data_IF_135072153328
#
_entry.id   IF_135072153328
#
_cell.length_a   1.000
_cell.length_b   1.000
_cell.length_c   1.000
_cell.angle_alpha   90.00
_cell.angle_beta   90.00
_cell.angle_gamma   90.00
#
_symmetry.space_group_name_H-M   'P 1'
#
loop_
_entity.id
_entity.type
_entity.pdbx_description
1 polymer ?
#
# COMPACT_ATOMS: atom_id res chain seq x y z
N UNK A 1 -4.97 38.96 -16.39
CA UNK A 1 -5.64 37.65 -16.18
C UNK A 1 -5.40 37.06 -15.01
N UNK A 2 -5.83 36.20 -14.14
CA UNK A 2 -5.66 35.58 -12.68
C UNK A 2 -4.67 34.87 -12.91
N UNK A 3 -3.58 34.67 -12.10
CA UNK A 3 -2.48 33.21 -12.27
C UNK A 3 -3.31 32.05 -12.03
N UNK A 4 -3.10 30.71 -13.04
CA UNK A 4 -3.96 30.02 -13.29
C UNK A 4 -3.12 29.14 -11.84
N UNK A 5 -3.66 27.98 -11.47
CA UNK A 5 -3.69 27.04 -10.38
C UNK A 5 -2.55 26.32 -11.27
N UNK A 6 -1.12 25.67 -10.44
CA UNK A 6 -0.78 25.10 -11.58
C UNK A 6 -0.46 23.80 -11.18
N UNK A 7 -0.53 22.38 -12.08
CA UNK A 7 -0.55 21.15 -11.73
C UNK A 7 0.38 20.06 -11.90
N UNK A 8 1.33 19.78 -10.77
CA UNK A 8 2.19 18.79 -12.05
C UNK A 8 2.08 17.40 -11.44
N UNK A 9 1.81 16.60 -12.81
CA UNK A 9 1.73 15.12 -12.46
C UNK A 9 3.03 13.97 -12.55
N UNK A 10 3.41 13.53 -11.46
CA UNK A 10 4.45 12.48 -12.05
C UNK A 10 4.64 11.18 -12.61
N UNK A 11 5.20 11.64 -13.80
CA UNK A 11 5.17 10.13 -15.22
C UNK A 11 5.31 8.84 -14.84
N UNK A 12 5.59 8.44 -13.55
CA UNK A 12 5.39 7.10 -13.36
C UNK A 12 4.56 6.09 -13.03
N UNK A 13 3.05 7.35 -13.46
CA UNK A 13 1.48 6.83 -13.48
C UNK A 13 1.70 6.45 -14.67
N UNK A 14 2.18 6.84 -15.65
CA UNK A 14 2.32 6.43 -17.43
C UNK A 14 2.54 4.84 -17.43
N UNK A 15 2.06 3.94 -18.65
CA UNK A 15 2.34 3.18 -19.25
C UNK A 15 3.38 3.41 -19.99
N UNK A 16 3.80 2.27 -20.43
CA UNK A 16 4.69 1.88 -21.75
C UNK A 16 4.48 3.02 -22.68
N UNK A 17 3.05 3.13 -23.34
CA UNK A 17 2.69 3.94 -24.69
C UNK A 17 2.56 5.37 -24.27
N UNK A 18 2.70 5.68 -22.77
CA UNK A 18 2.90 7.20 -22.45
C UNK A 18 1.20 7.42 -21.67
N UNK A 19 0.24 6.84 -21.80
CA UNK A 19 -1.02 6.73 -21.34
C UNK A 19 -1.48 6.31 -19.94
N UNK A 20 -2.21 7.36 -19.16
CA UNK A 20 -2.23 7.25 -17.61
C UNK A 20 -3.06 5.93 -17.31
N UNK A 21 -2.39 5.02 -16.73
CA UNK A 21 -2.58 3.69 -15.80
C UNK A 21 -3.90 3.82 -15.49
N UNK A 22 -4.81 5.11 -14.74
CA UNK A 22 -5.76 4.97 -14.31
C UNK A 22 -7.09 5.66 -15.34
N UNK A 23 -6.33 5.44 -16.28
CA UNK A 23 -7.41 5.89 -17.74
C UNK A 23 -7.62 7.29 -18.33
N UNK A 24 -8.11 8.04 -19.22
CA UNK A 24 -8.04 9.51 -19.42
C UNK A 24 -9.33 10.21 -18.48
N UNK A 25 -10.05 9.08 -18.08
CA UNK A 25 -11.95 9.45 -17.31
C UNK A 25 -11.14 10.30 -16.04
N UNK A 26 -10.89 9.56 -15.31
CA UNK A 26 -9.93 10.65 -14.21
C UNK A 26 -9.67 12.21 -14.46
N UNK A 27 -8.21 12.12 -15.76
CA UNK A 27 -8.10 13.57 -15.85
C UNK A 27 -8.75 14.53 -16.07
N UNK A 28 -10.72 14.11 -17.01
CA UNK A 28 -11.17 15.32 -16.77
C UNK A 28 -11.60 16.07 -15.61
N UNK A 29 -11.58 15.80 -14.36
CA UNK A 29 -11.61 16.74 -13.24
C UNK A 29 -10.69 17.44 -13.42
N UNK A 30 -9.48 17.39 -13.71
CA UNK A 30 -8.39 18.87 -13.86
C UNK A 30 -8.89 19.74 -15.31
N UNK A 31 -9.36 18.98 -16.16
CA UNK A 31 -9.27 19.86 -17.64
C UNK A 31 -10.79 20.35 -17.32
N UNK A 32 -11.65 19.95 -16.38
CA UNK A 32 -12.84 20.57 -16.77
C UNK A 32 -13.25 21.47 -15.33
N UNK A 33 -11.80 21.64 -14.58
CA UNK A 33 -11.98 22.82 -13.61
C UNK A 33 -11.34 24.12 -13.92
N UNK A 34 -12.50 25.42 -13.70
CA UNK A 34 -11.70 26.65 -14.05
C UNK A 34 -10.55 27.31 -13.25
N UNK A 35 -9.81 27.93 -14.16
CA UNK A 35 -8.74 28.24 -13.31
C UNK A 35 -7.65 27.74 -13.16
N UNK A 36 -7.36 25.84 -13.82
CA UNK A 36 -6.36 25.41 -13.44
C UNK A 36 -5.88 24.76 -14.63
N UNK A 37 -4.25 24.64 -14.99
CA UNK A 37 -3.47 23.93 -15.96
C UNK A 37 -2.73 23.09 -15.44
N UNK A 38 -2.48 22.19 -16.35
CA UNK A 38 -1.84 21.00 -15.30
C UNK A 38 -0.96 20.26 -16.66
N UNK A 39 0.07 19.54 -16.56
CA UNK A 39 1.10 18.97 -17.38
C UNK A 39 1.66 17.97 -16.60
N UNK A 40 2.06 16.50 -17.29
CA UNK A 40 2.89 15.62 -16.60
C UNK A 40 4.53 16.16 -16.45
N UNK A 41 5.22 16.05 -15.06
CA UNK A 41 6.57 16.49 -15.22
C UNK A 41 7.26 16.17 -16.12
N UNK A 42 8.17 16.89 -16.80
CA UNK A 42 9.36 16.70 -17.84
C UNK A 42 9.66 15.53 -18.15
N UNK A 43 10.41 15.00 -17.16
CA UNK A 43 10.76 13.28 -16.81
C UNK A 43 10.53 12.91 -15.81
N UNK A 44 10.73 11.38 -15.54
CA UNK A 44 10.86 10.36 -14.50
C UNK A 44 11.16 10.75 -13.88
N UNK A 45 11.00 10.90 -12.50
CA UNK A 45 11.58 11.39 -11.03
C UNK A 45 11.51 10.66 -10.29
N UNK A 46 12.99 10.44 -9.34
CA UNK A 46 12.82 9.57 -7.79
C UNK A 46 12.55 10.52 -7.08
N UNK A 47 12.56 11.88 -7.07
CA UNK A 47 12.16 12.62 -5.57
C UNK A 47 11.64 13.96 -6.11
N UNK A 48 10.53 14.67 -5.53
CA UNK A 48 10.92 16.18 -6.08
C UNK A 48 11.96 17.05 -5.75
N UNK A 49 12.15 18.00 -6.35
CA UNK A 49 13.14 19.05 -6.65
C UNK A 49 12.72 20.46 -5.73
N UNK A 50 13.54 21.30 -5.57
CA UNK A 50 12.99 22.92 -5.14
C UNK A 50 12.13 23.29 -6.52
N UNK A 51 12.67 22.98 -7.25
CA UNK A 51 12.41 23.80 -8.98
C UNK A 51 10.83 23.12 -9.26
N UNK A 52 10.73 22.13 -8.83
CA UNK A 52 8.93 21.48 -9.04
C UNK A 52 8.15 22.25 -7.67
N UNK A 53 8.73 22.65 -6.79
CA UNK A 53 7.37 23.11 -5.81
C UNK A 53 7.61 25.03 -6.18
N UNK A 54 8.60 25.20 -6.68
CA UNK A 54 8.79 26.67 -7.22
C UNK A 54 7.55 26.41 -8.76
N UNK A 55 7.47 25.89 -9.13
CA UNK A 55 7.12 25.60 -10.48
C UNK A 55 5.38 25.64 -10.40
N UNK A 56 4.90 24.44 -9.52
CA UNK A 56 3.80 24.10 -9.34
C UNK A 56 3.24 24.26 -7.99
N UNK A 57 1.76 25.11 -8.04
CA UNK A 57 0.99 24.91 -6.88
C UNK A 57 -0.09 23.44 -6.78
N UNK A 58 0.71 22.66 -6.78
CA UNK A 58 0.33 21.30 -6.45
C UNK A 58 0.73 20.16 -7.02
N UNK A 59 1.02 19.29 -6.51
CA UNK A 59 1.59 17.87 -7.31
C UNK A 59 1.33 16.78 -7.23
N UNK A 60 0.65 15.97 -7.65
CA UNK A 60 0.37 14.43 -7.76
C UNK A 60 1.46 13.44 -7.80
N UNK A 61 1.51 12.74 -6.91
CA UNK A 61 2.79 11.84 -6.50
C UNK A 61 2.04 10.46 -6.74
N UNK A 62 2.96 9.91 -7.63
CA UNK A 62 2.97 8.06 -7.18
C UNK A 62 3.96 7.66 -6.54
N UNK A 63 4.87 7.42 -6.74
CA UNK A 63 6.19 6.59 -6.05
C UNK A 63 7.02 7.14 -5.88
N UNK A 64 7.36 8.54 -6.94
CA UNK A 64 8.27 9.85 -6.33
C UNK A 64 8.43 10.59 -4.84
N UNK A 65 9.62 10.09 -4.36
CA UNK A 65 9.60 10.97 -2.73
C UNK A 65 9.68 12.29 -3.17
N UNK A 66 9.16 12.71 -1.54
CA UNK A 66 8.71 14.43 -1.46
C UNK A 66 9.59 14.93 -0.26
N UNK A 67 10.84 14.69 -0.67
CA UNK A 67 11.81 14.96 0.75
C UNK A 67 12.00 16.63 1.24
N UNK A 68 12.11 17.19 2.74
CA UNK A 68 12.51 18.32 3.05
C UNK A 68 12.91 19.06 2.50
N UNK A 69 13.84 19.02 1.66
CA UNK A 69 14.87 19.64 0.72
C UNK A 69 13.66 20.30 -0.32
N UNK A 70 12.97 19.29 -1.46
CA UNK A 70 11.82 20.13 -2.07
C UNK A 70 11.10 21.34 -1.82
N UNK A 71 11.18 21.52 -0.40
CA UNK A 71 10.47 22.55 -0.15
C UNK A 71 11.35 23.66 0.99
N UNK A 72 12.49 23.38 0.88
CA UNK A 72 12.95 24.92 1.48
C UNK A 72 13.87 25.79 0.61
N UNK A 73 12.77 26.43 -0.32
CA UNK A 73 13.32 27.43 -1.07
C UNK A 73 12.22 28.58 -0.52
N UNK A 74 12.53 29.76 -0.60
CA UNK A 74 11.59 30.76 -0.37
C UNK A 74 10.11 31.01 -1.28
N UNK A 75 10.85 30.58 -2.63
CA UNK A 75 9.82 30.71 -3.98
C UNK A 75 9.26 29.72 -4.10
N UNK A 76 8.88 28.60 -3.32
CA UNK A 76 8.11 27.64 -3.39
C UNK A 76 6.45 28.01 -2.76
N UNK A 77 5.70 27.59 -4.29
CA UNK A 77 4.62 28.02 -4.47
C UNK A 77 3.38 26.86 -3.54
N UNK A 78 4.37 25.45 -3.90
CA UNK A 78 3.78 24.41 -3.43
C UNK A 78 2.57 24.54 -2.27
N UNK A 79 1.27 24.28 -2.44
CA UNK A 79 0.16 24.28 -1.49
C UNK A 79 -0.30 22.46 -1.21
N UNK A 80 -0.39 21.63 -2.34
CA UNK A 80 -0.76 20.34 -2.10
C UNK A 80 0.09 19.36 -3.05
N UNK A 81 0.09 18.32 -1.81
CA UNK A 81 0.68 17.43 -2.29
C UNK A 81 -0.21 16.03 -1.98
N UNK A 82 -0.54 15.78 -3.57
CA UNK A 82 -1.99 14.47 -3.17
C UNK A 82 -0.74 13.51 -3.67
N UNK A 83 -0.71 12.20 -2.79
CA UNK A 83 -0.59 11.15 -2.71
C UNK A 83 -0.96 10.45 -3.32
N UNK A 84 -0.99 9.69 -4.77
CA UNK A 84 -1.97 8.51 -5.24
C UNK A 84 -1.49 6.76 -4.44
N UNK A 85 -2.30 6.68 -3.84
CA UNK A 85 -2.51 5.44 -2.68
C UNK A 85 -2.59 6.07 -1.14
N UNK A 86 -2.46 5.12 -0.25
CA UNK A 86 -2.54 5.00 1.51
C UNK A 86 -1.34 5.27 1.72
N UNK A 87 -0.51 4.80 1.47
CA UNK A 87 0.35 5.28 2.25
C UNK A 87 1.78 6.38 1.79
N UNK A 88 2.55 7.28 2.35
CA UNK A 88 2.80 8.31 2.58
C UNK A 88 4.51 8.28 3.10
N UNK A 89 4.58 7.22 3.41
CA UNK A 89 6.01 6.99 3.97
C UNK A 89 6.96 7.47 2.77
N UNK A 90 7.08 8.05 1.78
CA UNK A 90 7.83 8.96 0.66
C UNK A 90 7.64 10.28 0.72
N UNK A 91 6.61 10.99 2.24
CA UNK A 91 6.48 11.73 1.93
C UNK A 91 7.49 12.24 3.20
N UNK A 92 7.91 13.90 3.43
CA UNK A 92 8.38 14.07 4.79
C UNK A 92 7.00 15.08 5.48
N UNK A 93 6.21 14.48 5.89
CA UNK A 93 4.78 14.44 6.30
C UNK A 93 5.43 16.22 7.67
N UNK A 94 6.30 16.50 8.37
CA UNK A 94 6.61 16.84 9.27
C UNK A 94 6.83 18.28 8.38
N UNK A 95 7.81 18.08 7.69
CA UNK A 95 8.55 19.52 6.47
C UNK A 95 7.16 20.22 5.80
N UNK A 96 6.31 19.10 5.07
CA UNK A 96 5.17 19.69 4.19
C UNK A 96 4.00 20.85 5.20
N UNK A 97 4.14 20.06 6.91
CA UNK A 97 3.48 20.45 7.70
C UNK A 97 3.89 22.36 7.73
N UNK A 98 5.67 22.13 8.53
CA UNK A 98 6.04 23.45 8.66
C UNK A 98 6.27 24.34 7.40
N UNK A 99 6.08 23.68 6.34
CA UNK A 99 6.02 24.51 4.88
C UNK A 99 4.66 25.36 4.26
N UNK A 100 3.95 24.74 5.95
CA UNK A 100 2.13 24.72 5.06
C UNK A 100 1.36 24.49 3.67
N UNK A 101 2.16 23.10 3.60
CA UNK A 101 1.36 22.13 2.74
C UNK A 101 0.74 21.53 2.93
N UNK A 102 -0.09 21.27 2.35
CA UNK A 102 -1.59 19.79 2.98
C UNK A 102 -0.97 18.95 2.05
N UNK A 103 -0.42 17.76 2.90
CA UNK A 103 -0.47 16.55 2.20
C UNK A 103 -1.68 15.31 2.24
N UNK A 104 -2.23 15.17 1.27
CA UNK A 104 -3.22 14.41 0.97
C UNK A 104 -3.39 12.97 0.05
N UNK A 105 -3.75 11.68 0.67
CA UNK A 105 -3.95 10.46 0.09
C UNK A 105 -5.36 10.23 -0.04
N UNK A 106 -5.20 8.59 -0.74
CA UNK A 106 -6.48 8.09 -1.11
C UNK A 106 -7.24 6.87 -0.46
N UNK A 107 -7.17 6.98 1.17
CA UNK A 107 -7.58 5.70 1.73
C UNK A 107 -8.38 4.81 1.69
N UNK A 108 -9.68 5.59 0.88
CA UNK A 108 -10.94 4.69 0.56
C UNK A 108 -10.99 3.77 -0.76
N UNK A 109 -9.94 4.17 -1.40
CA UNK A 109 -10.04 3.60 -2.78
C UNK A 109 -8.72 2.18 -2.44
N UNK A 110 -8.15 2.09 -1.57
CA UNK A 110 -7.72 1.10 -1.35
C UNK A 110 -7.86 -0.30 -0.74
N UNK A 111 -8.97 -0.17 0.03
CA UNK A 111 -9.17 -1.52 0.79
C UNK A 111 -10.02 -2.62 0.63
N UNK A 112 -10.44 -2.68 -0.43
CA UNK A 112 -10.75 -3.36 -1.71
C UNK A 112 -9.69 -4.12 -2.22
N UNK A 113 -9.18 -3.69 -3.18
CA UNK A 113 -7.73 -4.11 -3.69
C UNK A 113 -6.90 -4.63 -2.93
N UNK A 114 -6.45 -4.12 -1.68
CA UNK A 114 -5.73 -5.05 -1.47
C UNK A 114 -5.52 -5.90 -0.54
N UNK A 115 -7.03 -5.95 -0.21
CA UNK A 115 -8.03 -7.32 0.18
C UNK A 115 -8.07 -8.64 -0.39
N UNK A 116 -8.36 -7.36 -1.52
CA UNK A 116 -8.50 -9.11 -2.68
C UNK A 116 -6.78 -9.77 -3.07
N UNK A 117 -5.75 -9.00 -3.30
CA UNK A 117 -4.50 -9.53 -3.30
C UNK A 117 -4.25 -10.23 -2.03
N UNK A 118 -4.41 -9.66 -1.16
CA UNK A 118 -4.27 -10.87 0.27
C UNK A 118 -4.85 -12.48 0.09
N UNK A 119 -6.14 -12.07 -0.23
CA UNK A 119 -6.95 -13.61 -0.47
C UNK A 119 -6.32 -14.17 -1.60
N UNK A 120 -6.07 -13.44 -2.70
CA UNK A 120 -5.41 -14.06 -3.88
C UNK A 120 -4.07 -14.86 -3.53
N UNK A 121 -3.56 -13.92 -2.80
CA UNK A 121 -2.38 -14.89 -2.13
C UNK A 121 -1.92 -16.50 -1.32
N UNK A 122 -3.57 -15.81 -0.80
CA UNK A 122 -3.99 -16.95 0.75
C UNK A 122 -4.43 -18.14 -0.05
N UNK A 123 -5.32 -18.42 -1.56
CA UNK A 123 -5.76 -19.43 -2.11
C UNK A 123 -4.76 -19.20 -3.21
N UNK A 124 -4.09 -18.94 -3.51
CA UNK A 124 -2.54 -19.50 -4.56
C UNK A 124 -1.49 -20.16 -3.54
N UNK A 125 -1.31 -19.80 -2.36
CA UNK A 125 -0.29 -20.76 -1.86
C UNK A 125 -0.93 -22.10 -1.06
N UNK A 126 -2.63 -21.96 -0.82
CA UNK A 126 -3.20 -23.09 -0.34
C UNK A 126 -3.34 -24.26 -1.13
N UNK A 127 -3.70 -23.18 -2.86
CA UNK A 127 -3.86 -24.33 -3.55
C UNK A 127 -2.53 -24.86 -4.33
N UNK A 128 -1.06 -24.50 -3.91
CA UNK A 128 0.24 -24.46 -4.87
C UNK A 128 0.35 -24.06 -5.89
N UNK A 129 -0.82 -23.02 -6.47
CA UNK A 129 -0.77 -23.01 -7.54
C UNK A 129 0.17 -22.48 -8.42
N UNK A 130 1.56 -21.12 -8.16
CA UNK A 130 2.28 -21.40 -8.75
C UNK A 130 3.40 -22.73 -9.12
N UNK A 131 3.82 -23.32 -7.97
CA UNK A 131 4.28 -24.59 -7.83
C UNK A 131 3.61 -25.51 -9.06
N UNK A 132 2.11 -25.52 -9.11
CA UNK A 132 1.39 -26.76 -9.74
C UNK A 132 1.19 -26.14 -11.31
N UNK A 133 1.55 -25.04 -11.74
CA UNK A 133 1.38 -24.47 -13.10
C UNK A 133 2.90 -24.50 -13.62
N UNK A 134 3.81 -24.39 -12.62
CA UNK A 134 5.05 -25.04 -13.29
C UNK A 134 5.62 -25.88 -13.24
N UNK A 135 4.55 -27.03 -12.98
CA UNK A 135 5.19 -28.50 -12.89
C UNK A 135 4.15 -28.75 -14.66
N UNK A 136 3.24 -28.24 -14.64
CA UNK A 136 1.97 -28.43 -15.88
C UNK A 136 3.18 -28.17 -16.87
N UNK A 137 3.83 -27.05 -17.13
CA UNK A 137 4.50 -26.35 -18.42
C UNK A 137 5.78 -27.30 -18.23
N UNK A 138 6.05 -27.87 -17.08
CA UNK A 138 7.30 -28.74 -17.49
C UNK A 138 7.37 -30.02 -17.78
N UNK A 139 5.91 -30.33 -17.86
CA UNK A 139 5.54 -31.91 -17.97
C UNK A 139 5.71 -33.12 -16.80
N UNK A 140 6.12 -32.48 -15.80
CA UNK A 140 5.99 -32.46 -14.18
C UNK A 140 4.80 -33.21 -13.83
N UNK A 141 3.87 -33.77 -14.72
CA UNK A 141 2.07 -34.28 -14.59
C UNK A 141 2.37 -34.50 -12.90
N UNK A 142 2.81 -36.26 -12.92
CA UNK A 142 3.32 -37.30 -12.38
C UNK A 142 3.16 -37.15 -10.56
N UNK A 143 4.18 -36.06 -10.58
CA UNK A 143 4.35 -35.00 -9.14
C UNK A 143 3.31 -34.38 -8.20
N UNK A 144 1.99 -34.48 -8.60
CA UNK A 144 1.01 -33.90 -8.42
C UNK A 144 0.47 -34.49 -7.48
N UNK A 145 0.68 -35.68 -7.20
CA UNK A 145 0.23 -36.30 -5.47
C UNK A 145 1.16 -35.70 -4.74
N UNK A 146 2.53 -35.72 -4.72
CA UNK A 146 3.10 -35.18 -3.90
C UNK A 146 3.02 -33.72 -3.26
N UNK A 147 2.32 -33.01 -4.03
CA UNK A 147 1.83 -31.66 -3.84
C UNK A 147 0.44 -30.83 -3.62
N UNK A 148 0.12 -31.85 -3.00
CA UNK A 148 -1.21 -31.55 -2.33
C UNK A 148 -1.88 -30.18 -1.60
N UNK A 149 -2.52 -29.64 -1.72
CA UNK A 149 -2.63 -28.58 -1.49
C UNK A 149 -2.97 -28.88 -0.15
N UNK A 150 -3.65 -27.00 0.89
CA UNK A 150 -4.08 -26.87 2.15
C UNK A 150 -5.71 -26.59 2.37
N UNK A 151 -6.75 -27.16 2.19
CA UNK A 151 -8.28 -26.71 2.28
C UNK A 151 -8.29 -25.44 3.41
N UNK A 152 -9.09 -25.21 2.76
CA UNK A 152 -9.26 -23.95 3.86
C UNK A 152 -10.51 -23.98 4.63
N UNK A 153 -11.11 -24.48 4.97
CA UNK A 153 -12.73 -24.83 6.10
C UNK A 153 -11.86 -25.55 7.22
N UNK A 154 -12.22 -24.42 8.19
CA UNK A 154 -11.93 -24.93 9.94
C UNK A 154 -10.49 -24.09 10.18
N UNK A 155 -9.85 -23.62 8.99
CA UNK A 155 -8.79 -23.15 9.81
C UNK A 155 -8.19 -21.55 9.61
N UNK A 156 -7.25 -20.85 10.32
CA UNK A 156 -7.42 -19.85 11.03
C UNK A 156 -6.45 -19.32 10.08
N UNK A 157 -7.32 -17.31 9.80
CA UNK A 157 -6.89 -16.63 9.11
C UNK A 157 -6.62 -15.63 10.33
N UNK A 158 -5.14 -15.21 10.64
CA UNK A 158 -4.20 -14.03 11.29
C UNK A 158 -4.26 -12.80 10.64
N UNK A 159 -4.99 -11.45 11.03
CA UNK A 159 -4.68 -10.39 10.71
C UNK A 159 -3.71 -9.79 11.41
N UNK A 160 -2.39 -9.22 10.96
CA UNK A 160 -1.84 -7.94 11.94
C UNK A 160 -2.08 -6.46 11.17
N UNK A 161 -2.51 -5.97 11.81
CA UNK A 161 -3.19 -4.48 11.51
C UNK A 161 -4.46 -4.55 11.08
N UNK A 162 -5.71 -4.37 12.22
CA UNK A 162 -7.04 -4.57 11.46
C UNK A 162 -8.01 -3.30 11.21
N UNK A 163 -6.78 -2.40 10.69
CA UNK A 163 -7.29 -0.94 9.98
C UNK A 163 -8.50 -1.68 8.99
N UNK A 164 -8.86 -0.54 8.17
CA UNK A 164 -9.76 -0.46 6.80
C UNK A 164 -9.45 -1.24 6.06
N UNK A 165 -8.05 -1.93 5.74
CA UNK A 165 -7.89 -3.07 5.12
C UNK A 165 -8.02 -4.46 5.39
N UNK A 166 -7.32 -4.58 6.65
CA UNK A 166 -7.38 -5.97 7.14
C UNK A 166 -9.04 -5.91 8.03
N UNK A 167 -9.79 -5.06 8.23
CA UNK A 167 -11.14 -5.37 8.27
C UNK A 167 -11.87 -6.13 6.99
N UNK A 168 -11.53 -5.08 5.89
CA UNK A 168 -12.31 -5.72 5.00
C UNK A 168 -11.50 -7.02 3.77
N UNK A 169 -10.66 -7.46 4.25
CA UNK A 169 -9.95 -8.71 4.09
C UNK A 169 -10.60 -9.53 4.94
N UNK A 170 -11.04 -9.20 6.45
CA UNK A 170 -11.65 -10.15 7.26
C UNK A 170 -12.94 -10.70 7.06
N UNK A 171 -13.82 -9.32 6.37
CA UNK A 171 -14.76 -9.85 6.05
C UNK A 171 -15.22 -10.55 4.42
N UNK A 172 -14.23 -10.44 3.70
CA UNK A 172 -14.17 -11.42 2.64
C UNK A 172 -14.21 -12.78 3.05
N UNK A 173 -13.19 -13.25 3.88
CA UNK A 173 -12.43 -13.91 4.49
C UNK A 173 -13.40 -15.15 4.36
N UNK A 174 -14.75 -14.78 5.22
CA UNK A 174 -15.90 -15.10 5.74
C UNK A 174 -16.49 -16.45 5.59
N UNK A 175 -16.46 -16.17 3.49
CA UNK A 175 -17.21 -16.99 2.61
C UNK A 175 -16.80 -18.18 2.81
N UNK A 176 -14.98 -18.47 3.29
CA UNK A 176 -14.29 -19.38 2.88
C UNK A 176 -13.95 -20.68 4.06
N UNK A 177 -15.15 -20.09 5.47
CA UNK A 177 -15.56 -20.83 6.26
C UNK A 177 -14.08 -21.09 7.44
N UNK A 178 -13.05 -19.84 7.43
CA UNK A 178 -12.13 -19.60 8.33
C UNK A 178 -12.09 -19.56 9.68
N UNK A 179 -11.59 -19.52 10.37
CA UNK A 179 -11.48 -19.11 11.80
C UNK A 179 -10.67 -17.64 11.64
N UNK A 180 -11.55 -16.70 12.20
CA UNK A 180 -10.90 -15.32 11.82
C UNK A 180 -10.59 -14.62 12.73
N UNK A 181 -9.44 -14.27 13.41
CA UNK A 181 -7.92 -13.23 14.51
C UNK A 181 -7.37 -12.24 14.11
N UNK A 182 -7.45 -11.38 14.87
CA UNK A 182 -6.71 -10.28 14.17
C UNK A 182 -6.11 -9.81 15.73
N UNK A 183 -4.72 -9.35 15.63
CA UNK A 183 -3.94 -8.43 16.74
C UNK A 183 -3.82 -7.34 15.94
N UNK A 184 -4.18 -6.14 16.76
CA UNK A 184 -4.60 -4.35 16.14
C UNK A 184 -4.30 -4.04 17.47
N UNK A 185 -3.37 -2.65 18.22
CA UNK A 185 -3.76 -2.05 19.18
C UNK A 185 -4.75 -1.30 19.42
N UNK A 186 -4.99 -1.03 18.34
CA UNK A 186 -5.94 0.74 18.23
C UNK A 186 -7.01 -0.27 17.75
N UNK A 187 -7.32 -1.37 17.60
CA UNK A 187 -9.14 -1.73 16.91
C UNK A 187 -9.62 -1.94 18.19
N UNK A 188 -10.87 -1.77 18.47
CA UNK A 188 -11.65 -2.61 19.59
C UNK A 188 -11.95 -4.14 19.44
N UNK A 189 -12.18 -4.69 20.41
CA UNK A 189 -12.16 -5.85 20.30
C UNK A 189 -13.82 -6.22 19.15
N UNK A 190 -14.74 -5.77 20.02
CA UNK A 190 -16.39 -5.09 19.46
C UNK A 190 -16.25 -4.68 18.01
N UNK A 191 -15.76 -3.99 17.33
CA UNK A 191 -15.01 -3.98 16.23
C UNK A 191 -14.97 -5.11 15.39
N UNK A 192 -14.35 -5.86 15.83
CA UNK A 192 -13.82 -7.29 15.67
C UNK A 192 -14.67 -8.13 15.56
N UNK A 193 -15.62 -8.50 16.27
CA UNK A 193 -17.05 -9.17 16.47
C UNK A 193 -17.85 -9.00 15.82
N UNK A 194 -17.85 -7.30 15.36
CA UNK A 194 -19.19 -8.18 14.24
C UNK A 194 -18.58 -8.03 12.91
N UNK A 195 -17.69 -8.18 12.71
CA UNK A 195 -16.80 -8.73 11.81
C UNK A 195 -16.82 -10.27 11.51
N UNK A 196 -17.31 -10.92 12.50
CA UNK A 196 -16.69 -12.48 12.87
C UNK A 196 -15.30 -12.60 12.89
N UNK A 197 -14.51 -11.79 13.71
CA UNK A 197 -13.20 -12.14 14.03
C UNK A 197 -13.20 -11.96 15.71
N UNK A 198 -11.95 -13.05 16.21
CA UNK A 198 -11.52 -12.64 17.59
C UNK A 198 -10.36 -11.54 17.54
N UNK A 199 -10.41 -10.45 18.70
CA UNK A 199 -9.26 -9.76 18.66
C UNK A 199 -8.28 -10.97 19.51
N UNK A 200 -6.98 -10.66 19.53
CA UNK A 200 -5.65 -11.55 20.10
C UNK A 200 -4.48 -10.83 20.30
N UNK A 201 -3.55 -10.97 20.86
CA UNK A 201 -2.04 -10.45 21.32
C UNK A 201 -1.31 -11.18 19.60
N UNK A 202 -0.43 -10.39 19.61
CA UNK A 202 0.32 -10.98 18.53
C UNK A 202 0.89 -12.17 18.31
N UNK A 203 1.23 -12.37 19.67
CA UNK A 203 2.03 -14.04 20.12
C UNK A 203 1.24 -15.22 19.65
N UNK A 204 0.11 -14.68 20.02
CA UNK A 204 -1.43 -15.82 19.94
C UNK A 204 -2.11 -15.86 18.50
N UNK A 205 -1.42 -14.58 17.62
CA UNK A 205 -2.39 -14.57 16.47
C UNK A 205 -1.11 -15.53 15.85
N UNK A 206 0.08 -15.47 15.88
CA UNK A 206 1.09 -16.38 15.38
C UNK A 206 1.49 -17.80 15.50
N UNK A 207 0.99 -18.24 16.76
CA UNK A 207 0.65 -19.56 16.98
C UNK A 207 -0.83 -20.13 16.95
N UNK A 208 -2.02 -19.70 16.35
CA UNK A 208 -3.16 -19.98 16.37
C UNK A 208 -3.45 -20.27 14.49
N UNK A 209 -2.32 -19.28 14.22
CA UNK A 209 -2.93 -19.34 12.45
C UNK A 209 -2.47 -20.10 11.44
N UNK A 210 -3.23 -20.62 10.27
CA UNK A 210 -2.62 -21.12 9.55
C UNK A 210 -2.40 -20.14 7.86
N UNK A 211 -2.85 -19.18 8.14
CA UNK A 211 -2.11 -17.72 6.98
C UNK A 211 -2.37 -16.46 8.12
N UNK A 212 -1.42 -16.16 8.22
CA UNK A 212 -0.86 -14.96 8.68
C UNK A 212 -0.53 -14.14 7.62
N UNK A 213 -1.52 -12.71 7.72
CA UNK A 213 -1.35 -11.38 6.47
C UNK A 213 -0.82 -10.42 7.42
N UNK A 214 0.21 -9.71 7.24
CA UNK A 214 0.70 -8.81 8.02
C UNK A 214 0.17 -6.75 6.64
N UNK A 215 -0.98 -6.26 7.54
CA UNK A 215 -1.10 -5.54 6.61
C UNK A 215 -1.07 -3.30 7.77
N UNK A 216 -0.34 -3.38 8.63
CA UNK A 216 0.06 -2.63 9.57
C UNK A 216 0.18 -1.28 9.07
N UNK A 217 0.14 -0.15 9.08
CA UNK A 217 0.58 1.00 8.84
C UNK A 217 2.51 1.10 9.31
N UNK A 218 3.59 1.34 7.88
CA UNK A 218 4.49 1.51 8.05
C UNK A 218 5.27 2.28 9.36
N UNK A 219 5.41 2.27 10.79
CA UNK A 219 6.51 3.52 11.75
C UNK A 219 7.22 2.77 12.06
N UNK A 220 7.93 3.70 13.22
CA UNK A 220 9.28 2.78 14.18
C UNK A 220 8.52 1.77 14.89
N UNK A 221 6.96 1.71 15.23
CA UNK A 221 6.71 0.94 16.07
C UNK A 221 6.38 -0.08 15.03
N UNK A 222 6.32 -0.65 14.26
CA UNK A 222 6.21 -1.83 13.36
C UNK A 222 7.37 -2.04 12.22
N UNK A 223 7.90 -1.13 12.45
CA UNK A 223 9.75 -1.90 11.70
C UNK A 223 9.92 -3.08 12.72
N UNK A 224 9.93 -4.08 11.50
CA UNK A 224 10.69 -5.23 12.03
C UNK A 224 9.38 -5.87 12.66
N UNK A 225 8.36 -5.89 12.94
CA UNK A 225 7.23 -6.21 13.88
C UNK A 225 6.93 -7.32 13.93
N UNK A 226 7.44 -8.06 12.66
CA UNK A 226 7.30 -9.63 12.53
C UNK A 226 9.31 -10.23 12.18
N UNK A 227 9.61 -10.72 13.00
CA UNK A 227 10.94 -11.42 13.50
C UNK A 227 11.08 -12.87 13.57
N UNK A 228 12.15 -12.85 13.78
CA UNK A 228 12.90 -14.39 14.63
C UNK A 228 11.68 -14.98 15.55
N UNK A 229 11.64 -13.92 16.16
CA UNK A 229 10.26 -14.35 17.43
C UNK A 229 9.20 -14.84 17.33
N UNK A 230 8.73 -14.03 16.16
CA UNK A 230 7.48 -13.87 15.94
C UNK A 230 7.47 -15.38 14.47
N UNK A 231 7.88 -15.66 13.59
CA UNK A 231 8.51 -16.95 13.03
C UNK A 231 8.51 -18.14 13.87
N UNK A 232 9.77 -17.78 14.99
CA UNK A 232 9.22 -19.19 15.85
C UNK A 232 8.01 -19.89 16.37
N UNK A 233 7.49 -18.73 16.69
CA UNK A 233 6.01 -18.93 16.72
C UNK A 233 4.76 -19.85 16.05
N UNK A 234 4.86 -19.53 14.66
CA UNK A 234 4.20 -20.42 13.38
C UNK A 234 4.55 -21.25 13.48
N UNK A 235 3.44 -22.22 13.18
CA UNK A 235 3.29 -23.54 12.73
C UNK A 235 3.91 -23.81 11.64
N UNK A 236 4.84 -25.02 11.71
CA UNK A 236 5.19 -25.10 10.28
C UNK A 236 4.76 -25.54 9.08
N UNK A 237 3.19 -25.55 9.13
CA UNK A 237 2.42 -25.51 7.92
C UNK A 237 2.04 -24.38 7.56
N UNK A 238 1.88 -23.04 8.55
CA UNK A 238 1.69 -22.12 8.17
C UNK A 238 2.54 -21.60 7.18
N UNK A 239 1.45 -20.40 6.27
CA UNK A 239 1.88 -19.30 5.64
C UNK A 239 1.91 -18.17 5.57
N UNK A 240 3.29 -17.20 5.33
CA UNK A 240 3.02 -16.09 5.74
C UNK A 240 2.91 -15.23 4.71
N UNK A 241 2.67 -13.89 4.60
CA UNK A 241 1.79 -12.66 3.44
C UNK A 241 2.12 -11.67 3.90
N UNK A 242 2.17 -10.69 3.24
CA UNK A 242 2.98 -9.71 3.22
C UNK A 242 2.60 -8.63 2.17
N UNK A 243 1.38 -7.83 2.53
CA UNK A 243 0.81 -7.06 1.53
C UNK A 243 1.22 -5.34 2.00
N UNK A 244 1.90 -5.30 2.84
CA UNK A 244 2.16 -3.69 3.75
C UNK A 244 3.13 -2.90 3.52
N UNK A 245 4.50 -2.94 4.31
CA UNK A 245 5.40 -2.75 3.70
C UNK A 245 7.02 -3.45 3.78
N UNK A 246 7.77 -3.56 3.17
CA UNK A 246 8.94 -4.16 3.07
C UNK A 246 9.89 -4.55 4.87
N UNK A 247 9.93 -3.44 5.10
CA UNK A 247 10.33 -3.15 6.62
C UNK A 247 9.44 -3.11 7.73
N UNK A 248 8.35 -3.32 7.45
CA UNK A 248 7.31 -4.50 8.46
C UNK A 248 7.85 -5.52 9.36
N UNK A 249 8.68 -6.46 8.47
CA UNK A 249 9.01 -7.82 8.50
C UNK A 249 10.97 -7.53 8.65
N UNK A 250 11.34 -8.16 9.23
CA UNK A 250 12.94 -8.36 9.54
C UNK A 250 12.59 -9.89 8.06
N UNK A 251 13.51 -9.49 6.84
CA UNK A 251 13.07 -10.15 5.61
C UNK A 251 14.65 -10.82 6.34
N UNK A 252 15.32 -10.79 6.60
CA UNK A 252 16.93 -11.93 6.99
C UNK A 252 16.34 -13.37 8.19
N UNK A 253 15.19 -12.64 8.46
CA UNK A 253 14.69 -13.27 9.55
C UNK A 253 13.60 -14.48 8.66
N UNK A 254 12.95 -13.84 7.58
CA UNK A 254 12.31 -14.83 6.57
C UNK A 254 12.81 -15.24 5.80
N UNK A 255 14.11 -15.09 5.71
CA UNK A 255 14.52 -15.85 4.70
C UNK A 255 15.35 -17.16 5.45
N UNK A 256 15.47 -17.46 6.69
CA UNK A 256 16.04 -18.19 7.28
C UNK A 256 15.02 -18.71 8.04
N UNK A 257 13.60 -18.69 8.51
CA UNK A 257 12.81 -19.03 8.74
C UNK A 257 12.16 -19.90 7.59
N UNK A 258 12.33 -19.95 6.27
CA UNK A 258 12.04 -20.57 4.96
C UNK A 258 12.74 -21.32 4.76
N UNK A 259 14.67 -21.01 4.78
CA UNK A 259 15.25 -22.42 4.54
C UNK A 259 15.50 -23.47 5.46
N UNK A 260 14.82 -23.02 6.59
CA UNK A 260 15.07 -23.54 7.74
C UNK A 260 13.61 -24.70 8.32
N UNK A 261 12.77 -24.67 7.16
CA UNK A 261 11.37 -25.29 6.79
C UNK A 261 10.49 -24.76 8.20
N UNK A 262 10.64 -23.69 8.94
CA UNK A 262 10.22 -23.41 9.60
C UNK A 262 8.81 -23.16 9.66
N UNK A 263 8.08 -22.61 8.46
CA UNK A 263 6.91 -22.33 8.24
C UNK A 263 6.92 -22.62 6.53
N UNK A 264 6.08 -23.32 5.93
CA UNK A 264 5.85 -23.82 4.93
C UNK A 264 5.30 -23.09 3.28
N UNK A 265 5.72 -21.66 3.62
CA UNK A 265 6.24 -20.87 2.42
C UNK A 265 5.60 -19.57 2.48
N UNK A 266 5.53 -18.72 1.67
CA UNK A 266 5.15 -17.00 1.51
C UNK A 266 4.93 -16.67 0.37
N UNK A 267 4.18 -15.31 0.84
CA UNK A 267 3.72 -14.33 -0.24
C UNK A 267 4.37 -12.91 -0.16
N UNK A 268 4.53 -11.95 -1.04
CA UNK A 268 5.45 -10.95 -0.68
C UNK A 268 4.66 -10.14 -2.14
N UNK A 269 4.12 -8.83 -1.95
CA UNK A 269 3.97 -7.85 -2.48
C UNK A 269 5.01 -6.97 -2.27
N UNK A 270 5.88 -6.86 -1.28
CA UNK A 270 6.76 -5.68 -1.16
C UNK A 270 8.02 -6.20 -0.22
N UNK A 271 8.84 -5.61 -0.26
CA UNK A 271 10.36 -5.94 0.23
C UNK A 271 11.08 -4.78 0.65
N UNK A 272 12.03 -5.20 1.69
CA UNK A 272 12.82 -4.15 2.84
C UNK A 272 13.44 -3.53 1.14
N UNK A 273 14.01 -3.58 0.67
CA UNK A 273 14.85 -2.95 -0.53
C UNK A 273 13.52 -3.28 -2.11
N UNK A 274 13.36 -2.20 -2.64
CA UNK A 274 12.85 -1.99 -3.51
C UNK A 274 13.13 -1.07 -4.55
N UNK A 275 13.64 -1.11 -5.88
CA UNK A 275 13.57 -2.73 -6.56
C UNK A 275 14.37 -3.57 -5.34
N UNK A 276 13.85 -5.16 -5.53
CA UNK A 276 14.39 -6.40 -4.79
C UNK A 276 15.45 -6.33 -5.34
N UNK A 277 16.68 -7.10 -4.93
CA UNK A 277 17.86 -7.29 -5.45
C UNK A 277 17.53 -8.65 -6.15
N UNK A 278 18.22 -8.69 -7.76
CA UNK A 278 18.36 -10.25 -8.00
C UNK A 278 18.76 -11.04 -8.12
N UNK A 279 19.58 -10.75 -6.71
CA UNK A 279 20.17 -11.78 -5.80
C UNK A 279 19.91 -12.05 -4.25
N UNK A 280 18.18 -12.00 -4.13
CA UNK A 280 17.84 -12.25 -3.16
C UNK A 280 17.14 -13.62 -3.23
N UNK A 281 17.51 -14.52 -2.20
CA UNK A 281 17.43 -15.76 -1.76
C UNK A 281 15.84 -15.99 -2.21
N UNK A 282 14.83 -14.93 -1.66
CA UNK A 282 13.33 -15.06 -1.80
C UNK A 282 12.64 -15.63 -3.34
N UNK A 283 13.34 -15.06 -4.48
CA UNK A 283 13.17 -14.99 -5.95
C UNK A 283 13.28 -16.20 -5.96
N UNK A 284 14.34 -17.08 -5.69
CA UNK A 284 14.43 -18.89 -6.01
C UNK A 284 13.98 -19.87 -5.19
N UNK A 285 12.98 -19.42 -4.27
CA UNK A 285 12.62 -20.28 -3.70
C UNK A 285 10.84 -20.81 -3.93
N UNK A 286 10.83 -22.13 -4.60
CA UNK A 286 9.54 -22.71 -4.32
C UNK A 286 9.08 -22.54 -4.22
N UNK A 287 8.88 -22.30 -2.67
CA UNK A 287 7.22 -21.86 -1.63
C UNK A 287 7.14 -20.32 -1.61
N UNK A 288 8.12 -19.75 -2.35
CA UNK A 288 7.32 -18.24 -2.27
C UNK A 288 6.96 -17.62 -3.40
N UNK A 289 5.61 -16.65 -3.07
CA UNK A 289 5.10 -16.18 -4.17
C UNK A 289 6.07 -14.24 -4.69
N UNK A 290 6.07 -14.08 -5.29
CA UNK A 290 6.62 -12.97 -5.34
C UNK A 290 5.78 -12.00 -6.34
N UNK A 291 5.61 -10.31 -5.85
CA UNK A 291 5.15 -9.77 -6.84
C UNK A 291 5.64 -8.37 -6.70
N UNK A 292 6.08 -7.29 -7.39
CA UNK A 292 6.59 -6.08 -7.84
C UNK A 292 5.48 -4.43 -7.04
N UNK A 293 5.12 -5.11 -5.97
CA UNK A 293 4.41 -3.98 -5.22
C UNK A 293 3.42 -3.35 -6.10
N UNK A 294 3.07 -4.36 -6.75
CA UNK A 294 1.69 -3.91 -7.87
C UNK A 294 0.83 -4.74 -8.24
N UNK A 295 0.27 -5.92 -7.29
CA UNK A 295 -0.59 -6.60 -7.61
C UNK A 295 -2.03 -6.27 -7.18
N UNK A 296 -2.12 -4.78 -6.03
CA UNK A 296 -3.45 -4.23 -6.20
C UNK A 296 -3.58 -3.06 -7.34
N UNK A 297 -2.50 -2.93 -8.19
CA UNK A 297 -3.00 -2.03 -9.34
C UNK A 297 -3.95 -2.61 -10.33
N UNK A 298 -5.21 -2.31 -10.32
CA UNK A 298 -6.42 -2.91 -11.14
C UNK A 298 -7.11 -1.97 -11.80
N UNK A 299 -7.48 -1.52 -12.91
CA UNK A 299 -8.35 -0.42 -13.28
C UNK A 299 -9.30 0.46 -12.13
N UNK A 300 -9.97 -0.51 -11.93
CA UNK A 300 -10.67 -0.14 -10.34
C UNK A 300 -10.06 1.27 -9.78
N UNK A 301 -8.65 0.21 -9.11
CA UNK A 301 -8.22 0.80 -7.85
C UNK A 301 -7.29 2.23 -8.32
N UNK A 302 -6.78 1.84 -9.69
CA UNK A 302 -6.01 3.44 -10.21
C UNK A 302 -7.46 4.46 -10.65
N UNK A 303 -8.02 4.40 -11.20
CA UNK A 303 -9.22 4.78 -11.12
C UNK A 303 -9.62 5.63 -10.07
N UNK A 304 -10.01 4.97 -9.37
CA UNK A 304 -10.80 5.57 -7.73
C UNK A 304 -9.51 6.35 -7.18
N UNK A 305 -7.94 6.14 -7.10
CA UNK A 305 -6.79 6.42 -6.38
C UNK A 305 -6.51 7.77 -7.16
N UNK A 306 -7.01 7.91 -8.38
CA UNK A 306 -6.34 9.23 -9.67
C UNK A 306 -8.05 10.54 -9.42
N UNK A 307 -9.05 9.64 -8.85
CA UNK A 307 -10.54 10.35 -9.15
C UNK A 307 -10.09 11.21 -7.26
N UNK A 308 -10.05 10.55 -6.47
CA UNK A 308 -9.92 11.02 -4.99
C UNK A 308 -9.11 12.25 -5.36
N UNK A 309 -7.34 11.23 -5.46
CA UNK A 309 -6.22 12.63 -5.27
C UNK A 309 -6.61 13.64 -6.60
N UNK A 310 -7.22 13.83 -7.59
CA UNK A 310 -6.86 15.30 -8.03
C UNK A 310 -8.76 15.62 -7.80
N UNK A 311 -9.41 15.07 -7.13
CA UNK A 311 -10.52 15.63 -6.37
C UNK A 311 -9.58 16.76 -5.51
N UNK A 312 -8.84 16.13 -4.31
CA UNK A 312 -8.17 16.68 -3.30
C UNK A 312 -7.54 18.36 -3.77
N UNK A 313 -6.57 17.90 -5.33
CA UNK A 313 -6.20 18.95 -6.17
C UNK A 313 -7.35 20.17 -6.20
N UNK A 314 -8.52 19.53 -6.68
CA UNK A 314 -9.11 20.52 -7.48
C UNK A 314 -10.15 21.33 -6.24
N UNK A 315 -10.28 20.70 -4.99
CA UNK A 315 -10.41 20.98 -3.80
C UNK A 315 -10.01 22.49 -3.34
N UNK A 316 -8.23 22.12 -3.58
CA UNK A 316 -7.39 23.43 -3.01
C UNK A 316 -7.38 24.51 -4.21
N UNK A 317 -7.73 24.16 -5.41
CA UNK A 317 -7.32 25.04 -6.23
C UNK A 317 -8.84 26.21 -5.88
N UNK A 318 -9.58 25.42 -5.39
CA UNK A 318 -11.25 26.07 -5.31
C UNK A 318 -11.10 27.03 -3.79
N UNK A 319 -10.15 26.73 -3.09
CA UNK A 319 -10.10 27.42 -1.90
C UNK A 319 -10.56 26.45 -0.72
N UNK A 320 -11.23 25.32 -1.82
CA UNK A 320 -12.11 24.18 -0.09
C UNK A 320 -10.78 23.40 0.42
N UNK A 321 -11.60 22.36 1.83
CA UNK A 321 -10.50 22.18 2.45
C UNK A 321 -10.95 20.74 1.55
N UNK A 322 -9.34 19.58 0.95
CA UNK A 322 -9.81 18.67 0.96
C UNK A 322 -9.74 17.74 1.63
N UNK A 323 -10.49 16.53 1.27
CA UNK A 323 -11.40 15.38 2.52
C UNK A 323 -10.28 14.63 2.65
N UNK A 324 -9.69 14.21 2.61
CA UNK A 324 -8.44 12.99 2.92
C UNK A 324 -7.04 13.93 3.52
N UNK A 325 -6.90 14.91 4.09
CA UNK A 325 -5.85 15.63 4.80
C UNK A 325 -4.91 14.76 5.72
N UNK A 326 -3.49 14.07 5.31
CA UNK A 326 -2.94 13.50 6.19
C UNK A 326 -2.32 14.14 7.60
N UNK A 327 -1.86 15.30 7.19
CA UNK A 327 -1.11 16.25 8.17
C UNK A 327 -2.25 17.06 8.65
N UNK A 328 -3.06 16.65 9.60
CA UNK A 328 -4.67 17.97 10.09
C UNK A 328 -4.18 18.95 10.73
N UNK A 329 -2.72 18.99 11.27
CA UNK A 329 -2.06 20.63 11.99
C UNK A 329 -2.19 21.43 11.33
N UNK A 330 -1.76 21.08 9.61
CA UNK A 330 -0.98 22.11 8.62
C UNK A 330 -2.63 23.00 8.31
N UNK A 331 -3.74 22.74 8.75
CA UNK A 331 -4.85 23.51 8.38
C UNK A 331 -4.81 24.40 9.07
N UNK A 332 -4.23 24.96 10.64
CA UNK A 332 -4.56 25.95 11.26
C UNK A 332 -3.13 27.14 10.82
N UNK A 333 -2.44 26.48 10.04
CA UNK A 333 -0.80 27.42 8.94
C UNK A 333 -1.66 28.32 8.87
N UNK A 334 -0.95 29.92 8.81
CA UNK A 334 -1.69 30.44 7.96
C UNK A 334 -1.24 30.94 6.96
N UNK A 335 0.07 29.88 6.00
CA UNK A 335 -0.38 30.10 4.65
C UNK A 335 -1.35 29.09 3.89
N UNK A 336 -2.28 28.24 4.82
CA UNK A 336 -3.56 27.53 4.38
C UNK A 336 -4.05 28.50 4.52
N UNK A 337 -4.69 28.96 5.93
CA UNK A 337 -5.80 29.89 5.49
C UNK A 337 -5.87 30.90 5.05
N UNK A 338 -4.47 31.61 4.44
CA UNK A 338 -4.93 32.20 3.16
C UNK A 338 -5.80 32.04 1.69
N UNK A 339 -5.37 30.94 1.56
CA UNK A 339 -6.46 30.50 0.31
C UNK A 339 -7.31 29.97 0.74
N UNK A 340 -7.61 28.74 1.47
CA UNK A 340 -8.73 28.37 1.92
C UNK A 340 -9.88 29.00 1.81
N UNK A 341 -11.05 28.68 1.21
CA UNK A 341 -12.23 30.19 1.24
C UNK A 341 -12.93 30.04 2.68
N UNK A 342 -13.02 31.52 2.19
CA UNK A 342 -13.59 32.68 3.61
C UNK A 342 -14.99 32.00 3.66
#
# INVERSE_FOLDING_TARGET
MAEKFRVGITRDILDSRGEPAFGPAALSILADAPGLEWEYLPAVVRELTPEHAARYDAVYVNMARTPATAVARADCRLRVVARHGVGYDSVDVPAMTRAGIVVTNTPMAMPRPVATIALTFILALAGKLALKDRLTRTGRWDERMDNMGMGLTGRTLGVVGAGRIGKELLRMARVFDLKLIAADPYVNAVELSYIGARKVDLDTLMRESDFVVTIPLFNDETRHLISTAQFALMKPTAFFINVSRGPVVDERALIAALQAGRIAGAALDVFEQEPVDPANPLLAMDNVIVTPHALCWTDECFHNMASTGLKSIVDAASGRRPEFVVNADVLTHPRVLSWLAR
#
